data_IF_815876241129
#
_entry.id   IF_815876241129
#
_cell.length_a   1.000
_cell.length_b   1.000
_cell.length_c   1.000
_cell.angle_alpha   90.00
_cell.angle_beta   90.00
_cell.angle_gamma   90.00
#
_symmetry.space_group_name_H-M   'P 1'
#
loop_
_entity.id
_entity.type
_entity.pdbx_description
1 polymer ?
#
# COMPACT_ATOMS: atom_id res chain seq x y z
N UNK A 1 -22.02 -15.93 -19.11
CA UNK A 1 -21.27 -17.58 -19.31
C UNK A 1 -20.67 -17.60 -18.24
N UNK A 2 -21.05 -18.80 -16.92
CA UNK A 2 -20.34 -18.85 -15.88
C UNK A 2 -19.46 -19.92 -16.23
N UNK A 3 -17.87 -19.85 -15.94
CA UNK A 3 -17.59 -21.16 -15.68
C UNK A 3 -16.88 -21.42 -14.22
N UNK A 4 -17.72 -21.96 -13.33
CA UNK A 4 -17.32 -22.37 -12.33
C UNK A 4 -16.13 -23.48 -12.78
N UNK A 5 -14.68 -23.59 -12.12
CA UNK A 5 -14.00 -24.45 -12.42
C UNK A 5 -13.98 -25.14 -11.05
N UNK A 6 -14.75 -26.21 -10.52
CA UNK A 6 -14.48 -27.20 -9.38
C UNK A 6 -13.21 -27.96 -9.68
N UNK A 7 -12.28 -27.55 -8.82
CA UNK A 7 -10.33 -27.89 -9.10
C UNK A 7 -10.97 -29.41 -7.93
N UNK A 8 -10.97 -30.49 -8.19
CA UNK A 8 -11.06 -31.47 -7.65
C UNK A 8 -9.52 -32.13 -7.59
N UNK A 9 -8.83 -31.92 -6.35
CA UNK A 9 -7.42 -32.46 -6.19
C UNK A 9 -7.30 -33.78 -5.95
N UNK A 10 -7.57 -34.62 -7.04
CA UNK A 10 -7.58 -36.53 -6.69
C UNK A 10 -5.46 -36.84 -6.70
N UNK A 11 -5.31 -36.72 -5.81
CA UNK A 11 -3.87 -37.30 -5.92
C UNK A 11 -3.40 -38.55 -5.99
N UNK A 12 -2.92 -38.91 -7.25
CA UNK A 12 -2.75 -40.17 -7.65
C UNK A 12 -1.11 -39.90 -7.99
N UNK A 13 -0.13 -40.46 -7.29
CA UNK A 13 1.00 -40.12 -7.45
C UNK A 13 1.49 -41.39 -8.88
N UNK A 14 1.53 -40.66 -9.68
CA UNK A 14 2.36 -41.41 -10.60
C UNK A 14 3.25 -40.31 -11.96
N UNK A 15 4.65 -40.09 -11.18
CA UNK A 15 5.24 -39.06 -11.58
C UNK A 15 5.46 -39.11 -13.58
N UNK A 16 4.64 -37.99 -14.23
CA UNK A 16 5.68 -37.50 -15.78
C UNK A 16 5.22 -35.85 -14.69
N UNK A 17 6.55 -35.56 -14.52
CA UNK A 17 6.42 -34.07 -14.10
C UNK A 17 7.11 -33.25 -15.41
N UNK A 18 6.36 -33.25 -16.88
CA UNK A 18 7.06 -31.64 -17.61
C UNK A 18 6.56 -30.30 -17.21
N UNK A 19 7.03 -29.87 -16.08
CA UNK A 19 6.35 -28.52 -15.52
C UNK A 19 7.26 -27.51 -16.33
N UNK A 20 6.81 -26.44 -17.39
CA UNK A 20 6.95 -25.83 -17.85
C UNK A 20 6.92 -24.34 -16.66
N UNK A 21 7.98 -24.17 -16.31
CA UNK A 21 8.27 -23.30 -14.73
C UNK A 21 7.92 -21.87 -15.84
N UNK A 22 7.83 -21.64 -16.84
CA UNK A 22 7.67 -20.32 -17.15
C UNK A 22 6.66 -19.92 -17.28
N UNK A 23 5.50 -21.28 -17.99
CA UNK A 23 4.12 -20.80 -18.04
C UNK A 23 3.40 -21.17 -15.96
N UNK A 24 3.83 -21.73 -15.24
CA UNK A 24 3.74 -21.71 -13.85
C UNK A 24 3.56 -20.36 -13.31
N UNK A 25 5.10 -19.83 -13.65
CA UNK A 25 5.60 -18.48 -13.25
C UNK A 25 4.34 -17.21 -13.98
N UNK A 26 4.00 -16.91 -15.42
CA UNK A 26 3.45 -16.44 -15.41
C UNK A 26 1.53 -16.45 -15.06
N UNK A 27 1.40 -17.53 -14.63
CA UNK A 27 -0.21 -18.01 -14.39
C UNK A 27 0.23 -17.58 -12.35
N UNK A 28 0.73 -17.61 -12.13
CA UNK A 28 1.02 -17.32 -10.55
C UNK A 28 0.76 -16.11 -10.51
N UNK A 29 1.56 -15.45 -11.40
CA UNK A 29 2.11 -13.73 -11.53
C UNK A 29 0.82 -12.99 -12.43
N UNK A 30 0.27 -13.74 -13.50
CA UNK A 30 -1.00 -12.93 -13.87
C UNK A 30 -2.14 -13.40 -13.66
N UNK A 31 -2.12 -14.10 -12.99
CA UNK A 31 -3.29 -14.23 -12.02
C UNK A 31 -3.49 -13.49 -10.79
N UNK A 32 -3.95 -11.86 -10.79
CA UNK A 32 -4.18 -11.55 -9.12
C UNK A 32 -5.04 -11.77 -8.34
N UNK A 33 -6.27 -12.55 -9.18
CA UNK A 33 -6.58 -13.58 -8.49
C UNK A 33 -5.58 -14.55 -7.71
N UNK A 34 -5.64 -13.78 -6.54
CA UNK A 34 -4.99 -14.04 -5.48
C UNK A 34 -6.67 -14.78 -4.74
N UNK A 35 -6.68 -16.09 -4.68
CA UNK A 35 -7.48 -17.04 -4.11
C UNK A 35 -7.94 -15.94 -3.02
N UNK A 36 -9.52 -15.28 -3.46
CA UNK A 36 -10.25 -14.37 -2.26
C UNK A 36 -11.19 -15.37 -2.43
N UNK A 37 -10.54 -16.14 -1.03
CA UNK A 37 -11.53 -17.41 -0.17
C UNK A 37 -12.69 -16.37 -0.02
N UNK A 38 -14.24 -16.45 -0.65
CA UNK A 38 -15.68 -16.16 -0.01
C UNK A 38 -15.51 -16.36 1.11
N UNK A 39 -14.87 -15.82 2.64
CA UNK A 39 -15.13 -15.95 3.88
C UNK A 39 -16.17 -15.18 4.31
N UNK A 40 -17.22 -15.33 4.69
CA UNK A 40 -18.54 -14.56 5.41
C UNK A 40 -17.84 -13.65 6.58
N UNK A 41 -16.76 -13.66 6.92
CA UNK A 41 -16.22 -13.24 8.04
C UNK A 41 -14.99 -12.97 7.90
N UNK A 42 -14.77 -11.22 8.24
CA UNK A 42 -13.07 -10.62 7.99
C UNK A 42 -12.07 -11.35 8.53
N UNK A 43 -11.87 -11.23 9.90
CA UNK A 43 -11.25 -12.01 10.82
C UNK A 43 -11.15 -13.79 10.22
N UNK A 44 -11.72 -14.10 9.59
CA UNK A 44 -11.48 -15.54 8.92
C UNK A 44 -10.77 -15.50 7.68
N UNK A 45 -10.64 -14.41 6.98
CA UNK A 45 -9.99 -13.78 5.62
C UNK A 45 -8.61 -13.74 6.37
N UNK A 46 -8.12 -12.90 6.94
CA UNK A 46 -7.10 -12.11 7.24
C UNK A 46 -6.09 -13.84 8.46
N UNK A 47 -6.83 -14.41 9.01
CA UNK A 47 -6.19 -15.99 9.32
C UNK A 47 -5.89 -16.45 8.53
N UNK A 48 -6.93 -17.11 7.16
CA UNK A 48 -6.66 -17.70 6.28
C UNK A 48 -5.38 -17.27 5.40
N UNK A 49 -5.58 -16.02 5.08
CA UNK A 49 -4.41 -15.85 4.20
C UNK A 49 -2.97 -16.05 5.13
N UNK A 50 -2.97 -15.38 6.61
CA UNK A 50 -1.59 -15.48 7.25
C UNK A 50 -1.40 -17.37 7.13
N UNK A 51 -2.17 -17.88 6.98
CA UNK A 51 -2.29 -19.51 7.46
C UNK A 51 -1.53 -20.05 6.13
N UNK A 52 -2.15 -19.60 5.10
CA UNK A 52 -1.21 -20.09 3.64
C UNK A 52 -0.46 -19.35 3.44
N UNK A 53 -0.39 -18.13 3.64
CA UNK A 53 1.32 -17.74 3.38
C UNK A 53 2.52 -18.56 4.27
N UNK A 54 2.24 -18.64 5.64
CA UNK A 54 3.06 -19.62 6.35
C UNK A 54 3.11 -20.77 5.61
N UNK A 55 1.83 -21.58 5.40
CA UNK A 55 1.62 -22.65 4.61
C UNK A 55 3.02 -22.94 3.24
N UNK A 56 2.52 -22.09 2.19
CA UNK A 56 3.30 -21.99 1.34
C UNK A 56 5.01 -21.78 1.72
N UNK A 57 5.30 -20.59 2.46
CA UNK A 57 6.85 -20.31 3.21
C UNK A 57 7.77 -21.53 3.73
N UNK A 58 6.91 -22.60 4.37
CA UNK A 58 6.94 -23.98 5.04
C UNK A 58 7.65 -24.62 3.71
N UNK A 59 6.78 -24.81 2.88
CA UNK A 59 6.79 -25.63 1.93
C UNK A 59 7.71 -25.17 0.96
N UNK A 60 7.73 -24.42 0.33
CA UNK A 60 9.16 -23.76 -0.28
C UNK A 60 10.50 -23.95 0.50
N UNK A 61 10.58 -23.86 2.03
CA UNK A 61 11.53 -23.89 2.73
C UNK A 61 11.99 -25.78 2.82
N UNK A 62 10.85 -26.61 2.97
CA UNK A 62 11.04 -28.19 2.84
C UNK A 62 11.97 -28.63 1.68
N UNK A 63 11.20 -27.92 0.34
CA UNK A 63 11.45 -28.20 -0.95
C UNK A 63 13.26 -27.65 -0.55
N UNK A 64 13.39 -26.90 -0.28
CA UNK A 64 15.47 -26.40 -0.42
C UNK A 64 16.23 -26.89 0.40
N UNK A 65 15.19 -27.12 2.24
CA UNK A 65 16.31 -28.36 2.59
C UNK A 65 16.65 -29.53 2.21
N UNK A 66 15.43 -30.10 1.63
CA UNK A 66 15.40 -31.47 0.72
C UNK A 66 16.68 -31.50 -0.46
N UNK A 67 16.98 -30.43 -1.24
CA UNK A 67 17.85 -30.20 -2.47
C UNK A 67 18.85 -29.98 -1.59
N UNK A 68 19.29 -28.87 -0.65
CA UNK A 68 20.50 -29.10 -0.07
C UNK A 68 21.04 -30.00 0.79
N UNK A 69 19.83 -31.04 1.27
CA UNK A 69 20.54 -32.53 1.87
C UNK A 69 21.00 -33.25 0.54
N UNK A 70 20.54 -33.19 -0.38
CA UNK A 70 20.67 -34.64 -1.51
C UNK A 70 22.29 -33.80 -1.89
N UNK A 71 22.20 -32.44 -1.98
CA UNK A 71 23.55 -31.88 -2.57
C UNK A 71 24.72 -32.12 -2.08
N UNK A 72 24.45 -32.13 -0.16
CA UNK A 72 25.63 -32.38 0.61
C UNK A 72 26.18 -33.91 1.04
N UNK A 73 24.96 -34.55 0.75
CA UNK A 73 24.54 -36.20 0.65
C UNK A 73 25.93 -36.30 -0.67
N UNK A 74 25.92 -35.95 -2.02
CA UNK A 74 26.40 -36.27 -2.80
C UNK A 74 27.73 -35.21 -3.10
N UNK A 75 27.96 -34.09 -2.51
CA UNK A 75 29.41 -34.00 -2.34
C UNK A 75 30.02 -34.03 -1.35
N UNK A 76 30.01 -33.61 0.76
CA UNK A 76 30.63 -33.39 1.20
C UNK A 76 30.25 -35.31 1.96
N UNK A 77 29.40 -36.09 1.38
CA UNK A 77 29.03 -37.47 2.04
C UNK A 77 28.65 -37.41 3.39
N UNK A 78 27.66 -36.54 3.50
CA UNK A 78 27.19 -36.01 4.91
C UNK A 78 25.81 -37.39 4.75
N UNK A 79 25.16 -37.51 5.98
CA UNK A 79 24.45 -38.55 5.67
C UNK A 79 22.61 -37.92 5.37
N UNK A 80 22.20 -38.07 4.10
CA UNK A 80 20.96 -37.15 4.20
C UNK A 80 20.22 -37.07 5.29
N UNK A 81 20.01 -37.80 6.17
CA UNK A 81 18.93 -38.25 7.27
C UNK A 81 19.36 -36.89 7.99
N UNK A 82 20.64 -36.65 8.63
CA UNK A 82 21.27 -35.62 9.41
C UNK A 82 21.47 -34.02 8.62
N UNK A 83 21.58 -34.22 7.94
CA UNK A 83 21.18 -33.09 6.46
C UNK A 83 19.99 -32.60 6.59
N UNK A 84 18.86 -33.46 6.50
CA UNK A 84 17.54 -33.14 6.28
C UNK A 84 16.68 -32.37 7.84
N UNK A 85 17.13 -33.21 8.57
CA UNK A 85 16.80 -32.98 9.82
C UNK A 85 17.39 -31.28 10.74
N UNK A 86 19.02 -31.44 9.90
CA UNK A 86 19.06 -29.83 10.58
C UNK A 86 18.36 -28.91 9.95
N UNK A 87 18.14 -29.23 8.92
CA UNK A 87 17.04 -28.61 7.66
C UNK A 87 15.62 -27.87 8.50
N UNK A 88 15.37 -29.08 8.83
CA UNK A 88 13.94 -28.57 9.97
C UNK A 88 13.92 -27.97 10.53
N UNK A 89 14.97 -27.04 10.83
CA UNK A 89 14.78 -26.11 11.89
C UNK A 89 14.57 -24.55 11.12
N UNK A 90 15.20 -24.93 9.98
CA UNK A 90 14.12 -23.65 8.94
C UNK A 90 13.14 -23.54 9.24
N UNK A 91 11.98 -24.42 9.28
CA UNK A 91 10.21 -24.08 9.15
C UNK A 91 10.19 -23.33 10.52
N UNK A 92 11.23 -23.05 11.58
CA UNK A 92 10.70 -22.00 12.76
C UNK A 92 10.93 -20.79 11.94
N UNK A 93 11.70 -20.78 11.11
CA UNK A 93 12.04 -18.79 10.35
C UNK A 93 10.80 -18.36 9.77
N UNK A 94 9.67 -18.93 9.57
CA UNK A 94 8.08 -18.05 9.05
C UNK A 94 7.59 -17.74 9.92
N UNK A 95 6.91 -18.78 10.62
CA UNK A 95 6.30 -18.05 12.23
C UNK A 95 7.11 -17.27 12.63
N UNK A 96 8.41 -17.08 13.13
CA UNK A 96 9.15 -16.46 13.90
C UNK A 96 9.53 -14.88 13.22
N UNK A 97 9.11 -14.68 11.92
CA UNK A 97 9.31 -13.42 11.22
C UNK A 97 7.63 -13.20 10.78
N UNK A 98 7.25 -13.84 11.08
CA UNK A 98 5.42 -13.24 11.03
C UNK A 98 5.47 -12.62 12.66
N UNK A 99 5.73 -13.71 13.51
CA UNK A 99 5.85 -13.02 15.24
C UNK A 99 6.41 -11.79 15.31
N UNK A 100 7.14 -11.74 14.61
CA UNK A 100 8.32 -10.65 14.65
C UNK A 100 7.68 -8.85 13.98
N UNK A 101 7.26 -9.73 13.01
CA UNK A 101 6.22 -8.72 11.83
C UNK A 101 4.74 -8.19 13.16
N UNK A 102 4.25 -9.09 13.13
CA UNK A 102 3.13 -8.95 14.35
C UNK A 102 3.11 -8.21 14.97
N UNK A 103 4.46 -8.70 16.09
CA UNK A 103 3.95 -8.11 17.26
C UNK A 103 5.37 -6.72 17.32
N UNK A 104 6.18 -6.62 16.68
CA UNK A 104 7.24 -5.73 16.90
C UNK A 104 7.08 -4.47 15.51
N UNK A 105 7.40 -4.75 14.58
CA UNK A 105 7.53 -4.35 13.28
C UNK A 105 6.23 -2.90 12.91
N UNK A 106 5.07 -3.87 12.65
CA UNK A 106 4.04 -3.36 12.52
C UNK A 106 3.58 -2.15 13.61
N UNK A 107 4.15 -2.31 14.70
CA UNK A 107 3.88 -1.18 15.53
C UNK A 107 5.38 0.02 15.90
N UNK A 108 5.94 -0.41 14.94
CA UNK A 108 7.11 0.27 14.98
C UNK A 108 7.16 1.61 13.42
N UNK A 109 6.81 2.89 13.50
CA UNK A 109 6.39 3.68 12.86
C UNK A 109 8.02 4.38 12.89
N UNK A 110 8.28 4.43 11.20
CA UNK A 110 9.72 4.93 10.58
C UNK A 110 8.63 6.35 9.83
N UNK A 111 10.02 7.38 10.40
CA UNK A 111 9.78 8.58 9.56
C UNK A 111 10.81 8.86 8.43
N UNK A 112 10.52 8.77 7.10
CA UNK A 112 11.56 8.97 6.16
C UNK A 112 11.74 10.22 6.01
N UNK A 113 13.07 10.75 5.49
CA UNK A 113 13.11 12.65 5.26
C UNK A 113 13.44 12.47 4.12
N UNK A 114 12.96 12.85 2.89
CA UNK A 114 12.82 13.34 1.53
C UNK A 114 13.22 14.57 0.68
N UNK A 115 14.24 15.29 0.23
CA UNK A 115 14.53 16.33 -0.23
C UNK A 115 13.69 16.04 -1.92
N UNK A 116 12.87 17.14 -2.12
CA UNK A 116 12.94 16.56 -4.21
C UNK A 116 13.01 18.42 -4.26
N UNK A 117 14.05 18.51 -5.14
CA UNK A 117 14.60 19.55 -5.78
C UNK A 117 13.98 19.55 -6.91
N UNK A 118 13.64 21.11 -7.37
CA UNK A 118 13.22 21.14 -9.10
C UNK A 118 12.99 22.25 -9.17
N UNK A 119 13.55 22.81 -10.58
CA UNK A 119 13.84 24.37 -10.93
C UNK A 119 12.08 25.13 -10.72
N UNK A 120 11.16 24.48 -10.78
CA UNK A 120 10.05 25.04 -11.36
C UNK A 120 9.40 25.20 -9.78
N UNK A 121 9.68 24.97 -8.69
CA UNK A 121 9.23 25.77 -7.06
C UNK A 121 9.46 27.20 -6.71
N UNK A 122 8.35 27.46 -7.32
CA UNK A 122 8.71 28.77 -6.81
C UNK A 122 8.82 29.82 -5.62
N UNK A 123 9.91 29.94 -5.31
CA UNK A 123 10.67 30.64 -4.21
C UNK A 123 10.64 30.49 -2.75
N UNK A 124 9.16 31.17 -2.83
CA UNK A 124 8.58 31.72 -1.49
C UNK A 124 8.15 29.94 -1.01
N UNK A 125 8.35 29.19 -1.57
CA UNK A 125 8.46 27.11 -1.61
C UNK A 125 9.19 26.70 -1.12
N UNK A 126 10.63 27.25 -1.06
CA UNK A 126 11.35 26.55 -0.67
C UNK A 126 11.30 26.51 0.55
N UNK A 127 11.92 25.25 0.86
CA UNK A 127 12.05 24.53 2.44
C UNK A 127 10.31 24.25 3.14
N UNK A 128 9.64 24.28 1.73
CA UNK A 128 8.12 23.88 2.13
C UNK A 128 7.64 22.30 2.82
N UNK A 129 7.36 22.15 3.67
CA UNK A 129 7.51 20.88 4.66
C UNK A 129 6.11 20.02 4.22
N UNK A 130 5.84 19.20 3.57
CA UNK A 130 5.02 18.16 3.72
C UNK A 130 5.24 16.57 4.21
N UNK A 131 4.27 16.52 4.82
CA UNK A 131 3.92 15.00 5.18
C UNK A 131 2.80 14.34 4.51
N UNK A 132 3.74 12.94 3.66
CA UNK A 132 2.46 12.08 3.38
C UNK A 132 2.31 10.96 3.83
N UNK A 133 1.40 10.61 4.47
CA UNK A 133 0.50 9.52 4.60
C UNK A 133 -0.30 8.56 3.65
N UNK A 134 -0.55 6.82 3.95
CA UNK A 134 -1.19 6.25 3.00
C UNK A 134 -1.58 5.66 3.83
N UNK A 135 -3.06 4.78 3.15
CA UNK A 135 -3.20 3.37 3.32
C UNK A 135 -3.40 3.52 4.78
N UNK A 136 -4.13 3.95 5.71
CA UNK A 136 -4.33 3.63 7.03
C UNK A 136 -5.27 2.64 7.08
N UNK A 137 -6.38 2.41 6.23
CA UNK A 137 -7.00 0.72 6.83
C UNK A 137 -7.12 0.59 8.05
N UNK A 138 -7.96 1.12 8.72
CA UNK A 138 -7.98 1.52 9.91
C UNK A 138 -8.99 0.52 11.03
N UNK A 139 -9.00 -0.28 10.05
CA UNK A 139 -9.71 -1.70 10.68
C UNK A 139 -8.46 -2.34 11.11
N UNK A 140 -6.83 -2.39 10.62
CA UNK A 140 -5.75 -2.92 11.08
C UNK A 140 -5.20 -2.47 12.90
N UNK A 141 -5.79 -1.12 13.12
CA UNK A 141 -5.98 -0.33 14.10
C UNK A 141 -6.86 -0.42 15.31
N UNK A 142 -7.91 -1.59 14.92
CA UNK A 142 -8.80 -1.70 16.28
C UNK A 142 -8.24 -2.48 17.23
N UNK A 143 -8.55 -2.40 18.20
CA UNK A 143 -7.21 -2.70 19.37
C UNK A 143 -6.33 -1.53 19.76
N UNK A 144 -5.69 -1.37 18.85
CA UNK A 144 -4.35 -0.19 18.38
C UNK A 144 -4.90 0.64 18.85
N UNK A 145 -5.89 1.71 19.27
CA UNK A 145 -6.01 2.90 18.65
C UNK A 145 -5.08 3.43 19.58
N UNK A 146 -3.99 3.75 20.38
CA UNK A 146 -3.03 4.00 20.77
C UNK A 146 -2.08 3.93 20.17
N UNK A 147 -1.90 2.89 19.19
CA UNK A 147 -0.57 3.01 17.99
C UNK A 147 -0.55 4.28 17.26
N UNK A 148 -2.15 4.23 16.74
CA UNK A 148 -2.61 5.07 15.68
C UNK A 148 -2.20 6.47 16.49
N UNK A 149 -2.87 7.16 17.70
CA UNK A 149 -2.19 8.16 18.52
C UNK A 149 -0.85 8.69 18.28
N UNK A 150 0.16 7.61 18.74
CA UNK A 150 1.31 7.71 18.72
C UNK A 150 1.89 8.10 17.39
N UNK A 151 1.35 7.47 16.09
CA UNK A 151 1.42 8.21 14.59
C UNK A 151 1.06 9.11 14.67
N UNK A 152 -0.21 10.06 15.15
CA UNK A 152 -0.96 11.29 14.63
C UNK A 152 -0.18 12.15 15.63
N UNK A 153 0.55 11.98 16.75
CA UNK A 153 1.45 12.51 17.41
C UNK A 153 2.79 13.28 16.79
N UNK A 154 3.21 11.76 16.27
CA UNK A 154 4.31 11.99 15.74
C UNK A 154 3.94 12.64 14.54
N UNK A 155 3.57 12.40 13.28
CA UNK A 155 3.19 13.71 12.30
C UNK A 155 3.43 15.12 12.90
N UNK A 156 2.29 15.05 13.62
CA UNK A 156 1.79 16.48 14.20
C UNK A 156 3.35 17.19 14.67
N UNK A 157 4.57 16.23 15.55
CA UNK A 157 5.56 16.40 15.93
C UNK A 157 6.90 16.85 15.03
N UNK A 158 6.37 16.96 13.59
CA UNK A 158 7.27 17.32 12.64
C UNK A 158 6.80 18.32 11.88
N UNK A 159 5.68 19.37 12.41
CA UNK A 159 5.53 20.38 12.10
C UNK A 159 5.55 21.12 10.67
N UNK A 160 4.90 19.94 10.11
CA UNK A 160 4.51 20.16 8.51
C UNK A 160 3.62 21.28 8.37
N UNK A 161 4.12 22.32 7.25
CA UNK A 161 3.20 23.29 6.33
C UNK A 161 1.68 22.51 5.66
N UNK A 162 2.04 21.30 5.13
CA UNK A 162 1.09 20.36 4.47
C UNK A 162 0.61 19.04 5.23
N UNK A 163 -0.39 18.10 5.47
CA UNK A 163 -0.61 16.78 5.08
C UNK A 163 -1.31 16.34 4.27
N UNK A 164 -0.55 15.47 3.09
CA UNK A 164 -1.25 14.87 1.90
C UNK A 164 -1.58 13.21 2.46
N UNK A 165 -3.05 13.18 2.45
CA UNK A 165 -3.40 11.72 2.75
C UNK A 165 -3.36 10.85 1.38
N UNK A 166 -3.01 9.97 0.82
CA UNK A 166 -2.90 9.44 -0.68
C UNK A 166 -4.41 8.42 -0.84
N UNK A 167 -5.22 7.98 0.40
CA UNK A 167 -6.39 7.16 -0.03
C UNK A 167 -5.68 5.83 0.84
N UNK A 168 -7.24 4.87 0.62
CA UNK A 168 -7.33 3.74 1.63
C UNK A 168 -6.92 4.32 2.90
N UNK A 169 -8.14 5.05 3.39
CA UNK A 169 -8.83 5.09 4.70
C UNK A 169 -9.41 3.84 5.61
N UNK A 170 -10.34 2.91 4.93
CA UNK A 170 -10.91 1.87 5.21
C UNK A 170 -10.29 0.87 4.12
N UNK A 171 -10.81 -0.50 5.11
CA UNK A 171 -10.27 -1.42 4.01
C UNK A 171 -11.41 -1.92 3.79
N UNK A 172 -13.03 -2.16 4.25
CA UNK A 172 -14.29 -2.65 3.64
C UNK A 172 -15.36 -1.83 3.70
N UNK A 173 -15.45 -1.15 5.20
CA UNK A 173 -16.43 -0.32 5.66
C UNK A 173 -16.36 0.88 6.30
N UNK A 174 -17.38 1.70 6.19
CA UNK A 174 -17.10 3.04 6.79
C UNK A 174 -17.22 3.27 8.05
N UNK A 175 -17.55 2.03 8.96
CA UNK A 175 -18.18 1.63 10.14
C UNK A 175 -16.45 1.80 11.03
N UNK A 176 -15.29 1.46 9.79
CA UNK A 176 -14.14 1.55 10.49
C UNK A 176 -13.68 2.92 10.72
N UNK A 177 -14.30 3.92 11.24
CA UNK A 177 -13.75 5.30 11.61
C UNK A 177 -14.73 5.03 12.62
N UNK A 178 -15.41 4.28 13.44
CA UNK A 178 -15.72 4.40 14.52
C UNK A 178 -14.67 4.23 15.78
N UNK A 179 -14.58 5.23 16.05
CA UNK A 179 -13.55 5.46 17.71
C UNK A 179 -12.03 5.74 16.84
N UNK A 180 -11.91 6.26 15.89
CA UNK A 180 -10.87 6.85 15.24
C UNK A 180 -10.75 8.40 14.46
N UNK A 181 -12.04 8.54 14.57
CA UNK A 181 -12.74 9.94 14.02
C UNK A 181 -11.91 10.87 14.67
N UNK A 182 -11.84 11.22 16.32
CA UNK A 182 -11.23 11.75 16.99
C UNK A 182 -9.90 11.73 17.16
N UNK A 183 -9.24 10.59 16.73
CA UNK A 183 -7.83 10.45 16.86
C UNK A 183 -7.40 11.21 15.52
N UNK A 184 -8.13 11.37 14.30
CA UNK A 184 -7.60 11.47 12.87
C UNK A 184 -7.85 13.19 13.28
N UNK A 185 -8.75 13.99 13.49
CA UNK A 185 -9.31 15.39 13.27
C UNK A 185 -8.14 15.83 14.57
N UNK A 186 -7.02 15.20 15.35
CA UNK A 186 -6.13 15.89 15.59
C UNK A 186 -5.14 16.88 14.96
N UNK A 187 -4.46 15.96 13.29
CA UNK A 187 -4.06 16.13 12.65
C UNK A 187 -4.51 17.52 12.54
N UNK A 188 -2.72 18.39 12.12
CA UNK A 188 -3.01 20.24 12.34
C UNK A 188 -1.56 20.33 11.52
N UNK A 189 -2.19 21.23 10.33
CA UNK A 189 -0.96 22.22 9.88
C UNK A 189 -1.74 23.48 9.40
N UNK A 190 -0.47 23.88 8.61
CA UNK A 190 -1.08 25.62 8.59
C UNK A 190 -1.54 25.69 7.30
N UNK A 191 -1.32 25.13 6.37
CA UNK A 191 -2.11 24.77 5.38
C UNK A 191 -3.31 23.86 4.88
N UNK A 192 -3.67 22.80 6.12
CA UNK A 192 -4.26 22.14 5.67
C UNK A 192 -4.09 20.48 5.38
N UNK A 193 -4.93 19.41 5.73
CA UNK A 193 -5.18 18.43 5.37
C UNK A 193 -5.66 17.79 4.17
N UNK A 194 -5.09 17.59 3.06
CA UNK A 194 -5.44 16.94 1.99
C UNK A 194 -5.34 15.73 1.95
N UNK A 195 -6.51 15.04 1.22
CA UNK A 195 -6.95 13.69 0.84
C UNK A 195 -7.71 13.09 -0.54
N UNK A 196 -7.28 12.17 -0.74
CA UNK A 196 -7.90 11.50 -2.04
C UNK A 196 -8.83 10.28 -1.44
N UNK A 197 -9.18 9.55 -1.96
CA UNK A 197 -9.66 8.17 -1.84
C UNK A 197 -9.01 7.33 -2.90
N UNK A 198 -8.81 5.98 -1.81
CA UNK A 198 -8.12 4.73 -2.49
C UNK A 198 -9.15 3.85 -2.99
N UNK A 199 -8.86 3.08 -3.87
CA UNK A 199 -9.26 1.47 -4.16
C UNK A 199 -9.83 1.00 -3.06
N UNK A 200 -9.65 0.97 -1.56
CA UNK A 200 -10.50 0.31 -0.65
C UNK A 200 -11.81 1.01 -0.26
N UNK A 201 -11.66 2.87 -0.31
CA UNK A 201 -12.34 3.60 -0.01
C UNK A 201 -13.86 3.15 -1.15
N UNK A 202 -13.85 2.27 -2.17
CA UNK A 202 -14.96 2.32 -3.20
C UNK A 202 -15.75 1.06 -2.42
N UNK A 203 -15.48 0.44 -1.50
CA UNK A 203 -16.23 -0.55 -0.70
C UNK A 203 -15.64 -1.95 -1.77
N UNK A 204 -15.01 -1.77 -2.21
CA UNK A 204 -15.10 -3.28 -3.55
C UNK A 204 -14.81 -4.31 -2.69
N UNK A 205 -13.88 -4.36 -1.55
CA UNK A 205 -13.81 -5.38 -0.60
C UNK A 205 -14.73 -5.62 0.67
N UNK A 206 -16.25 -5.31 0.42
CA UNK A 206 -17.10 -5.29 0.88
C UNK A 206 -18.01 -6.48 0.96
N UNK A 207 -17.47 -7.72 1.86
CA UNK A 207 -18.07 -9.21 1.55
C UNK A 207 -19.47 -9.27 1.59
N UNK A 208 -20.29 -10.83 1.90
CA UNK A 208 -21.45 -10.55 2.30
C UNK A 208 -21.37 -10.55 3.66
N UNK A 209 -20.59 -10.49 4.28
CA UNK A 209 -21.07 -10.25 5.83
C UNK A 209 -20.96 -8.68 6.60
N UNK A 210 -20.04 -8.01 5.56
CA UNK A 210 -21.25 -6.59 6.15
C UNK A 210 -22.13 -5.84 5.77
N UNK A 211 -22.92 -4.85 6.69
CA UNK A 211 -23.89 -4.35 6.27
C UNK A 211 -24.66 -4.58 5.19
N UNK A 212 -25.51 -4.87 4.81
CA UNK A 212 -25.87 -4.24 3.70
C UNK A 212 -26.09 -2.78 2.96
N UNK A 213 -25.09 -2.35 3.38
CA UNK A 213 -25.28 -0.68 2.80
C UNK A 213 -25.00 -0.62 1.19
N UNK A 214 -25.82 0.09 0.73
CA UNK A 214 -25.51 0.19 -0.32
C UNK A 214 -24.44 0.68 -0.61
N UNK A 215 -22.96 0.29 -1.57
CA UNK A 215 -21.79 0.86 -1.75
C UNK A 215 -21.86 2.64 -1.61
N UNK A 216 -22.66 2.85 -2.88
CA UNK A 216 -23.03 4.75 -2.54
C UNK A 216 -22.87 5.13 -1.80
N UNK A 217 -24.07 4.60 -0.37
CA UNK A 217 -24.31 5.53 0.56
C UNK A 217 -22.89 5.47 1.30
N UNK A 218 -22.58 4.33 1.78
CA UNK A 218 -20.98 3.52 2.47
C UNK A 218 -19.69 4.69 1.84
N UNK A 219 -19.87 4.80 0.38
CA UNK A 219 -19.30 5.74 0.38
C UNK A 219 -18.92 7.46 0.60
N UNK A 220 -20.15 7.29 0.52
CA UNK A 220 -20.78 8.90 0.76
C UNK A 220 -20.61 9.21 2.24
N UNK A 221 -20.78 8.40 3.29
CA UNK A 221 -20.30 8.40 4.55
C UNK A 221 -18.84 8.22 4.60
N UNK A 222 -18.36 7.94 4.26
CA UNK A 222 -16.74 7.74 4.57
C UNK A 222 -16.37 9.45 3.82
N UNK A 223 -16.78 9.57 2.61
CA UNK A 223 -16.66 11.22 2.12
C UNK A 223 -17.06 12.39 3.08
N UNK A 224 -18.13 12.43 3.90
CA UNK A 224 -18.29 13.23 5.04
C UNK A 224 -18.06 12.62 6.04
N UNK A 225 -17.47 11.77 6.52
CA UNK A 225 -16.31 11.32 8.03
C UNK A 225 -15.10 12.25 7.80
N UNK A 226 -14.75 12.15 6.29
CA UNK A 226 -13.04 12.93 6.40
C UNK A 226 -13.57 14.29 6.55
N UNK A 227 -14.65 14.96 6.25
CA UNK A 227 -14.96 16.31 6.08
C UNK A 227 -14.87 16.65 7.10
N UNK A 228 -15.53 16.03 7.95
CA UNK A 228 -16.10 16.37 9.68
C UNK A 228 -14.79 15.85 9.98
N UNK A 229 -13.38 15.84 9.65
CA UNK A 229 -12.31 15.48 10.76
C UNK A 229 -11.60 16.80 10.44
N UNK A 230 -11.80 18.06 9.04
CA UNK A 230 -11.59 18.98 9.00
C UNK A 230 -10.73 18.21 7.67
N UNK A 231 -10.37 17.71 6.99
CA UNK A 231 -9.47 17.34 6.11
C UNK A 231 -10.38 17.80 4.65
N UNK A 232 -9.67 18.15 3.49
CA UNK A 232 -9.91 18.72 2.06
C UNK A 232 -10.37 17.61 1.13
N UNK A 233 -10.66 16.77 1.67
CA UNK A 233 -11.12 15.64 0.10
C UNK A 233 -11.43 16.63 -1.27
N UNK A 234 -9.93 16.01 -2.30
CA UNK A 234 -10.15 16.30 -3.33
C UNK A 234 -10.80 14.87 -3.83
N UNK A 235 -11.80 15.53 -5.13
CA UNK A 235 -12.39 14.11 -6.15
C UNK A 235 -12.48 15.00 -7.13
N UNK A 236 -11.17 14.60 -8.07
CA UNK A 236 -11.11 15.30 -9.51
C UNK A 236 -11.29 17.09 -9.22
N UNK A 237 -10.40 17.53 -8.57
CA UNK A 237 -10.18 18.74 -8.36
C UNK A 237 -8.86 19.27 -7.76
N UNK A 238 -9.17 20.53 -7.35
CA UNK A 238 -7.78 20.86 -6.76
C UNK A 238 -7.90 22.36 -5.98
N UNK A 239 -6.92 22.58 -5.19
CA UNK A 239 -6.87 23.54 -4.27
C UNK A 239 -5.73 23.90 -3.63
N UNK A 240 -6.02 25.41 -4.35
CA UNK A 240 -4.89 26.35 -4.76
C UNK A 240 -4.04 27.53 -2.95
N UNK A 241 -2.80 27.08 -3.05
CA UNK A 241 -2.39 27.55 -1.88
C UNK A 241 -0.91 28.76 -2.37
N UNK A 242 -1.34 30.09 -1.74
CA UNK A 242 -0.95 30.93 -2.29
C UNK A 242 -0.07 31.75 -1.10
N UNK A 243 1.24 32.39 -1.40
CA UNK A 243 2.55 33.06 -0.65
C UNK A 243 2.53 34.35 -1.43
N UNK A 244 1.80 35.56 -1.34
CA UNK A 244 2.05 36.40 -2.33
C UNK A 244 1.57 36.29 -3.73
N UNK A 245 2.54 36.47 -4.81
CA UNK A 245 2.31 35.83 -6.18
C UNK A 245 2.68 34.58 -6.46
N UNK A 246 2.92 34.09 -5.31
CA UNK A 246 3.38 33.14 -5.90
C UNK A 246 2.42 31.55 -5.54
N UNK A 247 2.27 30.19 -6.00
CA UNK A 247 1.04 29.59 -6.03
C UNK A 247 1.04 27.70 -6.00
N UNK A 248 0.98 27.05 -4.77
CA UNK A 248 1.10 25.91 -5.70
C UNK A 248 0.09 25.16 -5.76
N UNK A 249 -0.71 24.26 -6.41
CA UNK A 249 -1.92 23.52 -6.49
C UNK A 249 -1.80 22.17 -5.62
N UNK A 250 -2.63 21.79 -4.30
CA UNK A 250 -2.99 20.31 -4.18
C UNK A 250 -3.87 19.78 -5.63
N UNK A 251 -3.56 18.73 -6.36
CA UNK A 251 -4.22 18.32 -7.21
C UNK A 251 -4.55 17.04 -6.94
N UNK A 252 -5.88 16.31 -6.31
CA UNK A 252 -6.28 15.31 -6.03
C UNK A 252 -7.37 14.14 -7.19
N UNK A 253 -7.15 13.35 -7.41
CA UNK A 253 -8.00 12.35 -8.33
C UNK A 253 -9.06 11.43 -7.95
N UNK A 254 -9.89 11.15 -8.03
CA UNK A 254 -10.63 9.65 -7.43
C UNK A 254 -9.61 8.61 -8.10
N UNK A 255 -9.76 7.61 -7.51
CA UNK A 255 -8.91 6.47 -8.17
C UNK A 255 -8.83 6.07 -9.58
N UNK A 256 -7.54 6.08 -10.06
CA UNK A 256 -7.25 5.84 -11.30
C UNK A 256 -6.15 4.67 -11.42
N UNK A 257 -6.24 3.42 -11.66
CA UNK A 257 -5.47 2.18 -12.22
C UNK A 257 -5.43 2.03 -13.76
N UNK A 258 -4.51 1.23 -13.93
CA UNK A 258 -4.15 0.14 -14.94
C UNK A 258 -4.86 -1.09 -15.03
N UNK A 259 -4.97 -1.50 -13.62
CA UNK A 259 -5.50 -3.16 -13.13
C UNK A 259 -7.24 -2.84 -13.35
N UNK A 260 -7.84 -3.78 -13.79
CA UNK A 260 -9.36 -4.09 -14.43
C UNK A 260 -10.15 -4.17 -13.30
N UNK A 261 -9.45 -4.54 -12.07
CA UNK A 261 -9.57 -4.90 -10.67
C UNK A 261 -9.56 -4.21 -9.91
N UNK A 262 -9.23 -2.94 -10.03
CA UNK A 262 -9.72 -1.58 -8.91
C UNK A 262 -10.21 -0.84 -9.74
N UNK A 263 -11.30 0.31 -8.80
CA UNK A 263 -11.89 1.31 -9.58
C UNK A 263 -11.07 2.39 -10.32
N UNK A 264 -11.54 2.78 -11.66
CA UNK A 264 -11.23 4.07 -12.39
C UNK A 264 -11.95 4.94 -12.62
N UNK A 265 -11.87 5.50 -11.66
CA UNK A 265 -12.64 6.53 -11.74
C UNK A 265 -12.50 8.22 -12.09
N UNK A 266 -11.49 8.26 -12.08
CA UNK A 266 -10.88 9.61 -11.61
C UNK A 266 -10.77 10.60 -12.91
N UNK A 267 -10.82 11.37 -12.97
CA UNK A 267 -10.35 12.39 -14.49
C UNK A 267 -9.13 13.47 -14.37
N UNK A 268 -8.39 12.75 -14.72
CA UNK A 268 -7.13 14.10 -14.44
C UNK A 268 -7.50 15.57 -14.72
N UNK A 269 -7.65 15.32 -16.44
CA UNK A 269 -8.16 16.55 -17.08
C UNK A 269 -9.23 17.70 -16.29
N UNK A 270 -9.75 16.92 -15.41
CA UNK A 270 -10.70 17.79 -14.68
C UNK A 270 -10.02 18.63 -13.44
N UNK A 271 -9.01 17.47 -12.76
CA UNK A 271 -8.69 17.97 -11.50
C UNK A 271 -7.80 18.98 -11.57
N UNK A 272 -7.21 19.48 -13.07
CA UNK A 272 -6.36 20.36 -13.18
C UNK A 272 -7.06 22.10 -13.56
N UNK A 273 -8.13 21.88 -13.75
CA UNK A 273 -8.83 22.99 -14.28
C UNK A 273 -9.03 24.22 -13.27
N UNK A 274 -8.12 25.02 -13.99
CA UNK A 274 -7.93 26.53 -12.59
C UNK A 274 -6.27 26.63 -11.60
N UNK A 275 -5.42 25.28 -12.16
CA UNK A 275 -4.82 25.12 -11.65
C UNK A 275 -3.29 25.49 -12.46
N UNK A 276 -3.51 26.50 -13.72
CA UNK A 276 -2.27 26.60 -14.57
C UNK A 276 -1.52 28.01 -14.35
N UNK A 277 -0.76 27.64 -14.23
CA UNK A 277 0.63 28.22 -13.73
C UNK A 277 0.98 28.42 -12.26
N UNK A 278 0.14 27.36 -11.79
CA UNK A 278 0.72 26.97 -10.48
C UNK A 278 1.83 25.65 -10.50
N UNK A 279 2.66 25.17 -9.40
CA UNK A 279 3.18 24.32 -8.97
C UNK A 279 2.10 23.42 -8.43
N UNK A 280 1.99 21.94 -9.04
CA UNK A 280 1.33 21.24 -9.57
C UNK A 280 1.51 20.19 -8.55
N UNK A 281 1.08 19.99 -7.60
CA UNK A 281 1.36 18.58 -6.38
C UNK A 281 0.33 17.80 -6.80
N UNK A 282 0.20 16.06 -7.53
CA UNK A 282 -0.92 15.17 -7.12
C UNK A 282 -1.04 14.44 -6.55
N UNK A 283 -2.51 13.63 -5.82
CA UNK A 283 -2.31 13.25 -4.95
C UNK A 283 -3.10 12.04 -6.14
N UNK A 284 -2.71 10.73 -6.16
CA UNK A 284 -3.38 10.20 -6.73
C UNK A 284 -2.86 8.17 -6.11
N UNK A 285 -4.14 7.46 -5.23
CA UNK A 285 -3.22 6.73 -4.92
C UNK A 285 -2.23 5.40 -5.69
N UNK A 286 -2.82 4.93 -6.26
CA UNK A 286 -2.62 4.32 -7.46
C UNK A 286 -1.66 4.58 -8.15
N UNK A 287 0.14 3.83 -8.07
CA UNK A 287 1.08 4.56 -8.57
C UNK A 287 1.14 4.55 -10.39
N UNK A 288 0.33 3.64 -10.99
CA UNK A 288 0.06 3.09 -11.94
C UNK A 288 -0.39 3.91 -12.86
N UNK A 289 -1.55 4.87 -12.02
CA UNK A 289 -1.85 6.42 -12.89
C UNK A 289 -0.52 6.99 -13.45
N UNK A 290 0.56 7.27 -12.70
CA UNK A 290 1.85 8.31 -13.05
C UNK A 290 2.26 7.18 -14.57
N UNK A 291 2.67 6.59 -14.70
CA UNK A 291 3.11 5.66 -16.03
C UNK A 291 1.94 6.01 -17.13
N UNK A 292 0.39 5.59 -16.82
CA UNK A 292 -0.22 5.78 -17.54
C UNK A 292 -0.93 7.29 -18.00
N UNK A 293 -0.33 7.84 -17.52
CA UNK A 293 -1.43 9.58 -17.95
C UNK A 293 -0.74 10.65 -17.10
N UNK A 294 0.21 10.47 -16.34
CA UNK A 294 1.39 11.58 -15.61
C UNK A 294 2.97 12.15 -16.32
N UNK A 295 3.38 11.09 -16.31
CA UNK A 295 4.66 10.57 -16.68
C UNK A 295 4.85 11.08 -18.28
N UNK A 296 5.74 12.05 -18.77
CA UNK A 296 6.00 12.49 -20.15
C UNK A 296 4.60 12.89 -20.94
N UNK A 297 3.28 13.19 -20.25
CA UNK A 297 2.40 13.63 -20.68
C UNK A 297 1.79 14.69 -20.57
N UNK A 298 2.17 15.06 -19.13
CA UNK A 298 1.53 16.46 -18.39
C UNK A 298 2.92 16.96 -17.86
N UNK A 299 2.46 18.15 -17.43
CA UNK A 299 3.90 19.22 -16.71
C UNK A 299 4.05 19.24 -15.38
N UNK A 300 3.17 17.99 -14.42
CA UNK A 300 3.10 17.51 -12.94
C UNK A 300 4.20 17.34 -12.49
N UNK A 301 4.87 18.46 -12.03
CA UNK A 301 6.77 18.24 -10.97
C UNK A 301 6.54 16.94 -10.38
N UNK A 302 4.94 17.15 -9.23
CA UNK A 302 5.66 15.89 -7.75
C UNK A 302 4.24 15.05 -8.15
N UNK A 303 4.49 13.84 -8.06
CA UNK A 303 3.11 13.01 -7.64
C UNK A 303 3.13 12.23 -6.24
N UNK A 304 2.25 12.15 -5.34
CA UNK A 304 2.42 11.35 -4.30
C UNK A 304 1.43 10.32 -3.93
N UNK A 305 1.82 8.90 -3.92
CA UNK A 305 0.74 8.10 -4.17
C UNK A 305 1.28 6.74 -3.22
N UNK A 306 0.25 6.07 -3.15
CA UNK A 306 0.56 4.58 -2.06
C UNK A 306 0.42 3.56 -2.59
N UNK A 307 -0.82 2.90 -2.14
CA UNK A 307 -1.73 1.20 -2.48
C UNK A 307 -0.60 0.07 -2.03
N UNK A 308 0.10 0.16 -2.27
CA UNK A 308 1.48 -1.11 -3.03
C UNK A 308 1.61 -1.83 -1.72
N UNK A 309 1.54 -1.22 -0.61
CA UNK A 309 2.50 -2.00 0.93
C UNK A 309 3.81 -1.85 0.91
N UNK A 310 4.45 -1.39 -0.24
CA UNK A 310 5.59 -2.75 -0.47
C UNK A 310 5.25 -4.51 -0.66
N UNK A 311 4.04 -4.82 -0.37
CA UNK A 311 3.34 -5.75 -0.40
C UNK A 311 3.77 -6.48 0.91
N UNK A 312 3.57 -5.81 2.51
CA UNK A 312 3.95 -5.79 3.52
C UNK A 312 5.23 -6.82 4.25
N UNK A 313 6.08 -7.20 2.93
CA UNK A 313 7.11 -7.72 2.97
C UNK A 313 8.33 -7.79 2.38
N UNK A 314 8.99 -7.10 2.59
CA UNK A 314 10.55 -6.67 2.31
C UNK A 314 11.66 -7.98 3.12
N UNK A 315 12.38 -8.52 2.63
CA UNK A 315 13.62 -9.45 3.46
C UNK A 315 14.64 -9.08 2.51
N UNK A 316 16.16 -8.77 3.30
CA UNK A 316 17.52 -8.53 3.05
C UNK A 316 17.21 -7.95 1.35
N UNK A 317 16.13 -6.91 1.36
CA UNK A 317 16.35 -5.91 0.31
C UNK A 317 15.38 -6.78 -0.92
N UNK A 318 15.08 -7.54 -1.04
CA UNK A 318 14.37 -8.52 -2.09
C UNK A 318 12.92 -8.07 -1.09
N UNK A 319 11.63 -7.45 -2.52
CA UNK A 319 10.20 -7.45 -2.45
C UNK A 319 9.91 -8.34 -3.36
N UNK A 320 8.70 -8.84 -3.05
CA UNK A 320 8.11 -9.08 -4.26
C UNK A 320 6.89 -8.31 -4.78
N UNK A 321 6.80 -7.07 -4.66
CA UNK A 321 6.26 -5.76 -5.25
C UNK A 321 6.92 -5.31 -6.76
N UNK A 322 8.29 -5.83 -6.39
CA UNK A 322 8.95 -4.92 -7.77
C UNK A 322 8.57 -5.57 -8.84
N UNK A 323 7.88 -6.76 -8.90
CA UNK A 323 7.36 -8.16 -9.68
C UNK A 323 6.17 -7.64 -9.78
N UNK A 324 5.25 -7.08 -9.41
CA UNK A 324 3.67 -6.66 -9.20
C UNK A 324 3.70 -5.29 -10.02
N UNK A 325 4.49 -4.13 -9.24
CA UNK A 325 4.72 -3.16 -9.64
C UNK A 325 5.81 -2.18 -9.99
N UNK A 326 5.96 -1.40 -11.12
CA UNK A 326 6.96 -0.71 -10.96
C UNK A 326 7.33 0.18 -10.65
N UNK A 327 5.90 0.54 -9.84
CA UNK A 327 6.60 1.59 -8.79
C UNK A 327 6.20 1.00 -7.22
N UNK A 328 6.97 0.83 -6.48
CA UNK A 328 6.57 0.29 -5.54
C UNK A 328 6.59 0.34 -4.06
N UNK A 329 7.86 1.90 -4.16
CA UNK A 329 7.85 2.29 -2.59
C UNK A 329 9.33 3.69 -3.01
N UNK A 330 9.12 4.48 -2.05
CA UNK A 330 10.02 5.48 -2.56
C UNK A 330 9.91 6.27 -3.41
N UNK A 331 11.09 7.02 -3.67
CA UNK A 331 10.95 7.95 -5.03
C UNK A 331 11.74 7.53 -6.09
N UNK A 332 11.01 8.11 -7.33
CA UNK A 332 11.12 7.47 -8.16
C UNK A 332 11.08 9.00 -9.17
N UNK A 333 12.27 8.98 -10.19
CA UNK A 333 11.98 10.28 -11.06
C UNK A 333 12.11 10.25 -12.43
N UNK A 334 11.56 11.22 -13.64
CA UNK A 334 11.55 11.47 -14.52
C UNK A 334 11.39 12.89 -15.96
N UNK A 335 12.89 13.05 -15.88
CA UNK A 335 13.39 14.33 -16.43
C UNK A 335 12.85 15.43 -14.92
N UNK A 336 12.26 16.06 -15.07
CA UNK A 336 12.08 16.89 -13.98
C UNK A 336 10.47 16.36 -13.02
N UNK A 337 10.01 15.16 -13.52
CA UNK A 337 8.60 15.00 -13.08
C UNK A 337 9.21 14.17 -11.85
N UNK A 338 8.64 13.79 -10.36
CA UNK A 338 9.12 13.08 -9.40
C UNK A 338 7.85 12.86 -8.98
N UNK A 339 7.97 10.98 -8.59
CA UNK A 339 6.71 10.20 -8.03
C UNK A 339 7.49 9.66 -6.81
N UNK A 340 6.81 9.89 -5.65
CA UNK A 340 7.09 9.19 -4.59
C UNK A 340 5.44 8.44 -4.27
N UNK A 341 6.17 7.02 -3.66
CA UNK A 341 5.24 5.72 -3.04
C UNK A 341 5.25 5.33 -1.71
N UNK A 342 4.56 6.12 -1.38
CA UNK A 342 4.37 6.04 0.19
C UNK A 342 4.03 4.09 0.47
N UNK A 343 4.61 3.68 1.67
CA UNK A 343 4.32 1.93 1.77
C UNK A 343 2.90 1.84 2.64
N UNK A 344 2.27 3.09 3.30
CA UNK A 344 1.15 2.98 4.34
C UNK A 344 1.49 3.11 5.60
N UNK A 345 0.83 2.87 6.49
CA UNK A 345 0.39 3.14 7.95
C UNK A 345 0.05 1.82 8.03
N UNK A 346 -1.30 1.37 7.86
CA UNK A 346 -1.67 -0.15 8.22
C UNK A 346 -1.56 -1.38 7.65
N UNK A 347 -2.25 -2.18 7.61
CA UNK A 347 -1.99 -3.56 6.97
C UNK A 347 -3.39 -4.09 6.27
N UNK A 348 -3.14 -4.84 5.43
CA UNK A 348 -4.36 -5.61 4.45
C UNK A 348 -4.21 -7.01 4.28
N UNK A 349 -3.82 -7.59 3.77
CA UNK A 349 -3.70 -8.78 3.30
C UNK A 349 -3.59 -9.79 4.98
N UNK A 350 -2.97 -9.26 5.44
CA UNK A 350 -2.30 -10.05 6.64
C UNK A 350 -1.84 -9.13 7.65
N UNK A 351 -2.23 -9.29 9.11
CA UNK A 351 -1.71 -8.53 10.39
C UNK A 351 0.17 -8.49 10.52
N UNK A 352 0.28 -8.04 9.61
CA UNK A 352 2.42 -7.99 9.55
C UNK A 352 2.68 -7.37 9.04
N UNK A 353 4.31 -6.67 9.05
CA UNK A 353 4.56 -6.20 8.41
C UNK A 353 6.28 -6.73 8.39
N UNK A 354 6.76 -7.33 7.88
CA UNK A 354 8.15 -8.08 7.59
C UNK A 354 9.05 -7.00 6.33
N UNK A 355 10.22 -6.07 7.58
CA UNK A 355 11.15 -5.35 6.75
C UNK A 355 10.44 -4.24 5.76
N UNK A 356 9.11 -4.01 5.98
CA UNK A 356 8.26 -3.08 5.46
C UNK A 356 7.05 -1.86 7.12
N UNK A 357 8.12 -1.30 7.75
CA UNK A 357 7.86 -0.56 8.90
C UNK A 357 6.33 0.80 8.16
N UNK A 358 5.63 0.74 8.96
CA UNK A 358 4.52 1.82 8.50
C UNK A 358 5.18 3.16 8.64
N UNK A 359 4.71 3.86 7.68
CA UNK A 359 6.03 5.19 6.76
C UNK A 359 5.21 6.35 7.00
N UNK A 360 5.76 7.14 7.49
CA UNK A 360 5.53 8.76 7.33
C UNK A 360 6.29 9.27 6.54
N UNK A 361 6.06 9.86 5.67
CA UNK A 361 7.09 10.57 4.80
C UNK A 361 7.62 12.16 5.02
N UNK A 362 8.23 12.59 5.07
CA UNK A 362 8.30 14.27 5.43
C UNK A 362 9.40 14.75 4.28
N UNK A 363 8.30 15.10 3.27
CA UNK A 363 9.40 15.86 1.96
C UNK A 363 9.53 17.26 2.04
N UNK A 364 10.74 17.09 2.02
CA UNK A 364 10.99 19.02 2.04
C UNK A 364 11.06 19.42 0.16
N UNK A 365 10.47 20.33 0.23
CA UNK A 365 10.52 21.07 -1.67
C UNK A 365 11.58 22.00 -1.45
N UNK A 366 12.56 22.15 -2.81
CA UNK A 366 13.77 22.79 -2.82
C UNK A 366 13.28 23.33 -4.03
N UNK A 367 14.07 24.72 -4.18
CA UNK A 367 14.05 25.44 -5.62
C UNK A 367 15.57 24.91 -5.63
N UNK A 368 16.06 24.95 -7.18
CA UNK A 368 17.63 24.83 -7.70
C UNK A 368 17.86 25.89 -8.24
#
# INVERSE_FOLDING_TARGET
MNCDLDININLNFNLNLDINLRELKIKIFKSQNLIIFKSPNPLNLELTSTLILLGISCLLLLILDSLVAVMLWLTLKVTFRKAFLWGLLSLALPPLFFAYGYLVERNWTQVRNVEIATPTLPHTFNGYRMVQISDIHLRSFKGRERTLQKMVDKINSLNPDIICFTGDLVTMSPDEIEGFQTILSTLHTKDGVFSVMGNHDYMIYAGKGAPRTNPSIAIKQLQEAERQMGWTLLLDSNSLIRRGSDCIAIVGVENISTSRHFPSKGNLAKALQGSEGAFRILLSHDPTHWDSQVSYRTDIPLTLSGHTHATQCTLLGWCPGKYIYPHYKGHYSQGNQHLYVNIGLGETIFPARVGTRPEITLITLRDE
#
